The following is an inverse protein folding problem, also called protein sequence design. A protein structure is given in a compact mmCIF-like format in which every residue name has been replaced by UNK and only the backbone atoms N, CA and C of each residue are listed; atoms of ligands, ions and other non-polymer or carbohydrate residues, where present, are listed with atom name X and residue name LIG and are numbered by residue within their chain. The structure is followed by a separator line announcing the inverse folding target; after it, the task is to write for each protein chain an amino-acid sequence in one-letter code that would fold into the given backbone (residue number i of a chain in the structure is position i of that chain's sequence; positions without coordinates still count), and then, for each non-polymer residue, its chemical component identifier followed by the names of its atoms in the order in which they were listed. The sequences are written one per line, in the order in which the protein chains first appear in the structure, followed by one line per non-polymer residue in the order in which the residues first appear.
data_IF_561558367394
#
_entry.id   IF_561558367394
#
_cell.length_a   1.000
_cell.length_b   1.000
_cell.length_c   1.000
_cell.angle_alpha   90.00
_cell.angle_beta   90.00
_cell.angle_gamma   90.00
#
_symmetry.space_group_name_H-M   'P 1'
#
loop_
_entity.id
_entity.type
_entity.pdbx_description
1 polymer ?
#
# COMPACT_ATOMS: atom_id res chain seq x y z
N UNK A 1 -18.41 12.23 -10.48
CA UNK A 1 -17.93 11.12 -10.71
C UNK A 1 -18.92 9.82 -10.61
N UNK A 2 -18.22 9.05 -11.41
CA UNK A 2 -19.65 7.86 -11.65
C UNK A 2 -19.39 6.72 -10.51
N UNK A 3 -19.82 5.61 -10.83
CA UNK A 3 -19.71 4.12 -9.65
C UNK A 3 -18.29 3.38 -9.91
N UNK A 4 -17.97 3.30 -11.62
CA UNK A 4 -16.64 2.41 -11.47
C UNK A 4 -15.45 4.15 -11.11
N UNK A 5 -15.37 4.56 -11.43
CA UNK A 5 -14.59 6.17 -11.22
C UNK A 5 -14.63 5.76 -9.75
N UNK A 6 -15.19 6.00 -8.67
CA UNK A 6 -15.25 6.11 -7.13
C UNK A 6 -14.88 4.63 -6.96
N UNK A 7 -14.92 3.54 -7.32
CA UNK A 7 -14.23 1.86 -7.09
C UNK A 7 -13.28 1.77 -7.45
N UNK A 8 -12.64 3.14 -8.40
CA UNK A 8 -11.07 2.79 -9.06
C UNK A 8 -10.14 3.50 -7.72
N UNK A 9 -11.15 4.60 -7.47
CA UNK A 9 -10.56 5.73 -6.48
C UNK A 9 -10.40 4.84 -4.85
N UNK A 10 -11.83 4.46 -4.84
CA UNK A 10 -12.22 3.24 -2.85
C UNK A 10 -10.48 2.35 -3.71
N UNK A 11 -10.41 1.61 -4.10
CA UNK A 11 -9.31 0.54 -4.52
C UNK A 11 -8.15 1.25 -4.76
N UNK A 12 -7.46 2.41 -5.20
CA UNK A 12 -6.10 2.84 -4.68
C UNK A 12 -6.21 3.55 -3.62
N UNK A 13 -6.71 4.02 -3.03
CA UNK A 13 -7.30 4.31 -0.99
C UNK A 13 -6.63 3.06 -0.85
N UNK A 14 -7.54 2.15 -0.72
CA UNK A 14 -7.11 0.63 -0.30
C UNK A 14 -6.06 0.10 -0.01
N UNK A 15 -5.65 0.28 -1.34
CA UNK A 15 -3.67 -0.46 -1.71
C UNK A 15 -2.95 0.36 -1.16
N UNK A 16 -2.98 2.11 -0.82
CA UNK A 16 -2.17 2.65 -0.32
C UNK A 16 -2.42 2.25 1.20
N UNK A 17 -3.62 2.22 1.78
CA UNK A 17 -4.02 2.18 3.42
C UNK A 17 -3.46 0.75 3.46
N UNK A 18 -3.19 -0.18 2.79
CA UNK A 18 -2.73 -1.90 3.02
C UNK A 18 -0.69 -2.07 2.64
N UNK A 19 -0.41 -1.04 1.76
CA UNK A 19 0.87 -1.01 1.68
C UNK A 19 1.37 -0.60 3.28
N UNK A 20 0.79 0.89 3.76
CA UNK A 20 1.56 0.79 5.16
C UNK A 20 1.22 -0.19 6.17
N UNK A 21 0.16 -1.23 6.59
CA UNK A 21 0.11 -2.00 7.04
C UNK A 21 0.78 -2.99 6.92
N UNK A 22 1.75 -3.42 5.63
CA UNK A 22 2.33 -4.43 5.03
C UNK A 22 3.65 -4.00 5.82
N UNK A 23 3.88 -2.49 5.10
CA UNK A 23 5.31 -2.11 5.61
C UNK A 23 5.48 -2.57 7.36
N UNK A 24 4.49 -2.42 7.99
CA UNK A 24 4.68 -2.34 9.55
C UNK A 24 4.85 -3.67 10.15
N UNK A 25 4.47 -4.63 9.62
CA UNK A 25 4.18 -5.79 9.66
C UNK A 25 6.05 -6.67 9.09
N UNK A 26 6.48 -6.36 7.92
CA UNK A 26 7.78 -6.41 7.40
C UNK A 26 8.91 -5.72 8.81
N UNK A 27 8.77 -4.60 8.90
CA UNK A 27 9.24 -4.13 10.01
C UNK A 27 9.62 -4.62 11.25
N UNK A 28 8.23 -5.27 11.55
CA UNK A 28 8.61 -6.05 13.24
C UNK A 28 8.78 -7.29 12.27
N UNK A 29 9.22 -7.87 11.25
CA UNK A 29 10.10 -9.21 11.45
C UNK A 29 11.47 -9.15 10.80
N UNK A 30 11.81 -7.99 10.69
CA UNK A 30 13.37 -7.76 10.36
C UNK A 30 13.23 -8.19 9.05
N UNK A 31 12.27 -7.92 7.84
CA UNK A 31 12.28 -8.22 6.87
C UNK A 31 12.92 -6.88 5.75
N UNK A 32 13.97 -6.20 6.39
CA UNK A 32 14.47 -4.85 5.55
C UNK A 32 14.42 -4.37 4.11
N UNK A 33 14.76 -6.12 2.98
CA UNK A 33 14.49 -6.10 1.36
C UNK A 33 12.81 -6.07 1.43
N UNK A 34 11.87 -5.96 1.54
CA UNK A 34 10.91 -6.33 1.49
C UNK A 34 10.19 -4.96 2.12
N UNK A 35 10.78 -4.91 2.97
CA UNK A 35 10.50 -3.21 3.91
C UNK A 35 10.33 -2.40 2.97
N UNK A 36 11.92 -1.78 2.46
CA UNK A 36 12.27 -1.43 1.17
C UNK A 36 11.20 -1.26 -0.12
N UNK A 37 11.59 -2.67 -0.62
CA UNK A 37 10.30 -3.38 -1.66
C UNK A 37 8.73 -2.28 -1.51
N UNK A 38 8.58 -2.97 -0.22
CA UNK A 38 6.97 -1.93 -0.17
C UNK A 38 7.10 -0.47 0.26
N UNK A 39 7.43 0.21 0.59
CA UNK A 39 8.20 1.79 0.68
C UNK A 39 7.72 2.18 -0.84
N UNK A 40 8.56 1.73 -1.75
CA UNK A 40 8.42 1.98 -2.70
C UNK A 40 7.11 1.61 -3.60
N UNK A 41 6.72 0.84 -3.50
CA UNK A 41 5.10 0.52 -4.15
C UNK A 41 4.02 1.10 -2.88
N UNK A 42 4.49 1.39 -1.67
CA UNK A 42 3.41 2.83 -0.93
C UNK A 42 3.17 4.34 -1.90
N UNK A 43 4.87 4.47 -2.20
CA UNK A 43 5.12 5.77 -3.29
C UNK A 43 4.27 5.68 -4.79
N UNK A 44 4.22 4.57 -5.13
CA UNK A 44 3.59 4.86 -6.53
C UNK A 44 2.21 4.14 -6.20
N UNK A 45 1.24 4.53 -4.79
CA UNK A 45 0.01 4.14 -4.51
C UNK A 45 -0.80 5.13 -4.30
#
# INVERSE_FOLDING_TARGET
MNKQQQAVLNMAGFIKSQSLTLLEKLDALDADEQATMCEKLHELA
#
